data_IF_443382823523
#
_entry.id   IF_443382823523
#
_cell.length_a   1.000
_cell.length_b   1.000
_cell.length_c   1.000
_cell.angle_alpha   90.00
_cell.angle_beta   90.00
_cell.angle_gamma   90.00
#
_symmetry.space_group_name_H-M   'P 1'
#
loop_
_entity.id
_entity.type
_entity.pdbx_description
1 polymer ?
#
# COMPACT_ATOMS: atom_id res chain seq x y z
N UNK A 1 29.88 -4.69 -20.02
CA UNK A 1 28.52 -5.98 -20.19
C UNK A 1 27.33 -5.87 -19.05
N UNK A 2 26.42 -5.23 -19.21
CA UNK A 2 25.04 -5.51 -18.15
C UNK A 2 24.57 -6.72 -18.11
N UNK A 3 24.73 -7.12 -16.98
CA UNK A 3 23.77 -8.41 -16.92
C UNK A 3 22.72 -7.92 -16.78
N UNK A 4 22.20 -9.08 -17.65
CA UNK A 4 20.90 -8.89 -17.43
C UNK A 4 19.65 -9.03 -16.85
N UNK A 5 19.02 -7.64 -16.37
CA UNK A 5 17.72 -7.33 -15.33
C UNK A 5 16.87 -8.40 -15.53
N UNK A 6 16.76 -9.34 -14.73
CA UNK A 6 15.61 -10.78 -14.54
C UNK A 6 14.32 -10.04 -15.10
N UNK A 7 13.66 -10.07 -15.78
CA UNK A 7 12.72 -10.16 -16.47
C UNK A 7 11.83 -11.37 -15.67
N UNK A 8 10.42 -10.79 -15.33
CA UNK A 8 9.27 -11.71 -14.59
C UNK A 8 9.44 -13.64 -14.61
N UNK A 9 10.03 -14.04 -13.72
CA UNK A 9 9.75 -15.79 -13.91
C UNK A 9 8.19 -16.00 -14.56
N UNK A 10 8.24 -16.96 -15.58
CA UNK A 10 7.11 -16.98 -16.72
C UNK A 10 6.43 -18.57 -15.17
N UNK A 11 5.14 -18.08 -15.14
CA UNK A 11 4.28 -18.85 -14.36
C UNK A 11 2.86 -19.08 -15.40
N UNK A 12 2.28 -20.02 -15.29
CA UNK A 12 1.38 -20.34 -16.42
C UNK A 12 0.05 -19.97 -15.62
N UNK A 13 0.03 -19.85 -14.79
CA UNK A 13 -1.21 -19.33 -13.83
C UNK A 13 -2.01 -18.01 -14.37
N UNK A 14 -2.71 -17.49 -14.64
CA UNK A 14 -3.75 -16.29 -14.70
C UNK A 14 -3.97 -15.79 -13.94
N UNK A 15 -3.15 -14.18 -14.33
CA UNK A 15 -3.22 -13.28 -13.50
C UNK A 15 -4.79 -12.47 -13.71
N UNK A 16 -5.43 -12.95 -12.38
CA UNK A 16 -6.98 -12.68 -12.69
C UNK A 16 -7.10 -11.05 -11.84
N UNK A 17 -5.98 -10.78 -11.24
CA UNK A 17 -6.10 -9.08 -10.58
C UNK A 17 -6.72 -9.34 -9.54
N UNK A 18 -7.16 -8.09 -9.03
CA UNK A 18 -8.00 -7.66 -7.51
C UNK A 18 -9.50 -7.92 -8.51
N UNK A 19 -10.35 -8.50 -7.35
CA UNK A 19 -11.52 -8.54 -7.60
C UNK A 19 -11.98 -7.41 -6.87
N UNK A 20 -13.32 -6.82 -7.75
CA UNK A 20 -13.85 -5.53 -6.76
C UNK A 20 -14.98 -5.96 -6.33
N UNK A 21 -15.56 -7.63 -6.71
CA UNK A 21 -17.07 -8.19 -5.96
C UNK A 21 -16.56 -8.66 -4.47
N UNK A 22 -15.24 -8.81 -4.14
CA UNK A 22 -14.87 -9.92 -3.26
C UNK A 22 -15.20 -9.75 -1.87
N UNK A 23 -15.69 -8.58 -1.53
CA UNK A 23 -16.48 -8.56 0.03
C UNK A 23 -18.18 -8.18 -1.00
N UNK A 24 -19.14 -8.14 1.09
CA UNK A 24 -20.24 -7.76 0.58
C UNK A 24 -20.57 -6.53 -0.03
N UNK A 25 -19.98 -5.61 -0.88
CA UNK A 25 -20.34 -4.32 -1.83
C UNK A 25 -18.66 -4.69 -2.61
N UNK A 26 -19.36 -4.36 -4.12
CA UNK A 26 -18.59 -4.02 -4.94
C UNK A 26 -17.39 -2.80 -4.66
N UNK A 27 -16.18 -2.88 -4.76
CA UNK A 27 -15.46 -1.96 -3.65
C UNK A 27 -14.28 -1.64 -5.26
N UNK A 28 -14.60 -0.51 -6.26
CA UNK A 28 -13.45 -0.83 -7.44
C UNK A 28 -11.66 -0.44 -7.19
N UNK A 29 -11.16 -0.69 -7.97
CA UNK A 29 -9.55 0.16 -8.31
C UNK A 29 -9.21 1.42 -8.29
N UNK A 30 -8.53 1.82 -6.81
CA UNK A 30 -8.50 3.21 -6.79
C UNK A 30 -8.23 3.83 -7.81
N UNK A 31 -8.55 5.37 -8.19
CA UNK A 31 -8.32 6.20 -9.60
C UNK A 31 -8.31 7.73 -8.99
N UNK A 32 -7.32 8.37 -9.91
CA UNK A 32 -6.70 9.39 -9.73
C UNK A 32 -8.19 10.27 -9.83
N UNK A 33 -7.78 11.53 -8.85
CA UNK A 33 -9.60 12.71 -9.00
C UNK A 33 -8.69 13.21 -9.99
N UNK A 34 -7.90 13.44 -10.84
CA UNK A 34 -7.28 14.19 -11.94
C UNK A 34 -6.71 13.46 -12.67
N UNK A 35 -7.07 13.91 -14.50
CA UNK A 35 -6.47 13.46 -15.39
C UNK A 35 -4.72 13.08 -14.97
N UNK A 36 -4.82 12.00 -14.78
CA UNK A 36 -3.37 10.88 -14.99
C UNK A 36 -3.58 10.00 -15.90
N UNK A 37 -2.04 9.16 -16.25
CA UNK A 37 -1.90 8.57 -16.94
C UNK A 37 -1.59 7.32 -16.05
N UNK A 38 -2.47 6.53 -16.13
CA UNK A 38 -2.33 4.80 -15.50
C UNK A 38 -2.22 3.61 -16.26
N UNK A 39 -1.58 2.65 -15.78
CA UNK A 39 -2.20 1.22 -16.50
C UNK A 39 -2.24 0.13 -15.08
N UNK A 40 -3.52 -0.73 -15.51
CA UNK A 40 -3.61 -1.52 -14.54
C UNK A 40 -3.20 -2.67 -15.07
N UNK A 41 -2.18 -3.09 -13.74
CA UNK A 41 -1.59 -4.59 -14.21
C UNK A 41 -2.22 -5.82 -13.08
N UNK A 42 -2.68 -6.54 -13.29
CA UNK A 42 -3.20 -7.49 -12.95
C UNK A 42 -2.20 -8.55 -12.56
N UNK A 43 -2.09 -9.29 -11.17
CA UNK A 43 -1.46 -9.86 -10.65
C UNK A 43 -2.28 -11.36 -10.17
N UNK A 44 -1.52 -12.56 -9.58
CA UNK A 44 -2.86 -13.36 -9.32
C UNK A 44 -2.98 -13.09 -7.68
N UNK A 45 -4.57 -12.53 -7.70
CA UNK A 45 -5.14 -12.08 -6.17
C UNK A 45 -5.03 -10.65 -6.04
N UNK A 46 -4.12 -10.13 -6.53
CA UNK A 46 -4.05 -8.13 -6.71
C UNK A 46 -3.69 -7.72 -8.03
N UNK A 47 -4.26 -6.34 -8.05
CA UNK A 47 -3.60 -5.28 -9.16
C UNK A 47 -3.11 -4.06 -8.63
N UNK A 48 -1.81 -3.82 -9.55
CA UNK A 48 -1.36 -2.67 -9.53
C UNK A 48 -2.04 -1.75 -10.31
N UNK A 49 -1.80 -0.28 -9.84
CA UNK A 49 -2.85 0.93 -10.39
C UNK A 49 -1.24 1.22 -10.79
N UNK A 50 -0.43 1.64 -12.35
CA UNK A 50 1.42 2.23 -11.91
C UNK A 50 0.77 3.39 -12.52
N UNK A 51 1.65 4.47 -12.27
CA UNK A 51 1.82 5.75 -12.76
C UNK A 51 3.27 5.50 -13.31
N UNK A 52 3.35 5.70 -14.96
CA UNK A 52 4.54 4.83 -15.55
C UNK A 52 5.10 6.33 -15.54
N UNK A 53 4.77 7.89 -15.27
CA UNK A 53 5.60 8.53 -14.98
C UNK A 53 6.46 9.11 -14.05
N UNK A 54 5.76 8.11 -12.62
CA UNK A 54 6.50 8.28 -11.66
C UNK A 54 7.08 6.99 -11.31
N UNK A 55 6.95 6.11 -12.22
CA UNK A 55 7.53 4.81 -12.43
C UNK A 55 6.82 4.12 -10.95
N UNK A 56 5.89 4.44 -10.61
CA UNK A 56 5.76 3.62 -8.98
C UNK A 56 4.27 3.47 -8.90
N UNK A 57 3.62 2.60 -8.02
CA UNK A 57 2.19 2.53 -8.01
C UNK A 57 1.39 3.53 -7.41
N UNK A 58 0.42 3.81 -8.04
CA UNK A 58 -0.45 5.46 -7.44
C UNK A 58 -0.77 4.29 -6.62
N UNK A 59 -1.45 2.98 -6.96
CA UNK A 59 -2.13 2.12 -5.50
C UNK A 59 -2.29 0.90 -6.02
N UNK A 60 -2.42 0.01 -4.49
CA UNK A 60 -2.20 -1.12 -5.16
C UNK A 60 -3.38 -1.79 -4.56
N UNK A 61 -4.06 -2.65 -4.89
CA UNK A 61 -5.35 -3.79 -4.03
C UNK A 61 -5.36 -5.14 -3.90
N UNK A 62 -4.76 -5.45 -2.79
CA UNK A 62 -5.28 -7.14 -2.80
C UNK A 62 -6.32 -7.49 -2.03
N UNK A 63 -6.59 -9.11 -2.69
CA UNK A 63 -7.52 -9.82 -2.05
C UNK A 63 -7.22 -10.77 -1.22
N UNK A 64 -7.54 -10.71 -0.10
CA UNK A 64 -7.08 -11.93 1.07
C UNK A 64 -8.31 -13.11 1.41
N UNK A 65 -8.10 -14.14 1.25
CA UNK A 65 -9.15 -15.23 1.42
C UNK A 65 -8.34 -15.79 2.74
N UNK A 66 -9.10 -15.60 3.81
CA UNK A 66 -8.87 -16.07 5.35
C UNK A 66 -8.51 -17.98 5.34
N UNK A 67 -9.49 -18.00 5.13
CA UNK A 67 -9.76 -19.41 4.86
C UNK A 67 -8.98 -20.56 3.89
N UNK A 68 -8.10 -19.95 3.16
CA UNK A 68 -7.38 -20.46 1.76
C UNK A 68 -6.12 -20.21 1.90
N UNK A 69 -5.58 -19.58 2.80
CA UNK A 69 -4.09 -18.65 3.33
C UNK A 69 -3.32 -20.23 3.36
N UNK A 70 -1.87 -20.11 2.81
CA UNK A 70 -1.14 -21.49 2.72
C UNK A 70 0.39 -21.01 2.89
N UNK A 71 1.13 -21.67 3.33
CA UNK A 71 2.34 -20.76 3.85
C UNK A 71 3.52 -21.68 2.80
N UNK A 72 3.90 -20.29 1.97
CA UNK A 72 4.92 -20.48 0.93
C UNK A 72 6.40 -19.90 1.08
N UNK A 73 7.58 -20.35 1.34
CA UNK A 73 8.25 -20.33 1.21
C UNK A 73 8.97 -18.78 0.88
N UNK A 74 9.48 -17.93 0.87
CA UNK A 74 10.42 -16.47 0.58
C UNK A 74 11.50 -17.06 -0.40
N UNK A 75 11.01 -16.29 -1.92
CA UNK A 75 11.82 -16.53 -2.99
C UNK A 75 13.36 -14.74 -2.79
N UNK A 76 12.62 -14.01 -2.24
CA UNK A 76 13.11 -12.72 -2.73
C UNK A 76 13.91 -12.68 -3.85
N UNK A 77 13.29 -12.87 -4.92
CA UNK A 77 13.45 -12.65 -6.10
C UNK A 77 13.01 -11.54 -7.25
N UNK A 78 13.31 -10.88 -6.99
CA UNK A 78 12.52 -9.39 -7.52
C UNK A 78 13.22 -9.16 -9.00
N UNK A 79 12.18 -9.03 -9.77
CA UNK A 79 12.13 -8.48 -11.07
C UNK A 79 10.99 -7.31 -11.65
N UNK A 80 11.52 -7.17 -13.17
CA UNK A 80 10.90 -6.47 -13.83
C UNK A 80 9.21 -7.12 -14.63
N UNK A 81 8.53 -5.91 -14.53
CA UNK A 81 7.59 -6.28 -15.41
C UNK A 81 7.64 -6.34 -16.62
N UNK A 82 7.88 -7.37 -17.32
CA UNK A 82 7.78 -7.59 -18.91
C UNK A 82 6.89 -6.35 -19.73
N UNK A 83 5.58 -6.52 -19.40
CA UNK A 83 4.52 -5.51 -19.73
C UNK A 83 4.87 -4.26 -19.58
N UNK A 84 5.61 -3.50 -18.72
CA UNK A 84 6.13 -1.97 -18.66
C UNK A 84 7.50 -2.05 -18.89
N UNK A 85 7.86 -0.93 -19.87
CA UNK A 85 8.81 -0.41 -20.40
C UNK A 85 9.84 -0.61 -19.07
N UNK A 86 10.62 -0.32 -19.04
CA UNK A 86 12.32 -0.26 -18.30
C UNK A 86 11.79 0.90 -17.81
N UNK A 87 11.75 2.01 -18.45
CA UNK A 87 12.08 3.75 -18.19
C UNK A 87 10.16 4.20 -17.80
N UNK A 88 9.82 3.49 -17.33
CA UNK A 88 8.33 3.01 -16.84
C UNK A 88 8.00 2.68 -15.24
N UNK A 89 8.83 2.16 -15.22
CA UNK A 89 9.00 1.03 -13.91
C UNK A 89 10.07 1.64 -12.89
N UNK A 90 10.01 1.66 -11.64
CA UNK A 90 11.59 1.51 -11.05
C UNK A 90 11.79 -0.34 -11.16
N UNK A 91 13.37 0.13 -10.76
CA UNK A 91 14.45 -1.40 -10.96
C UNK A 91 15.65 -1.14 -10.13
N UNK A 92 15.77 -2.45 -10.00
CA UNK A 92 17.23 -2.51 -8.78
C UNK A 92 18.36 -1.28 -8.69
N UNK A 93 18.04 -0.20 -10.03
CA UNK A 93 19.13 0.78 -9.61
C UNK A 93 18.71 1.80 -8.92
N UNK A 94 17.11 2.68 -8.38
CA UNK A 94 16.89 2.73 -7.08
C UNK A 94 17.10 2.45 -5.79
N UNK A 95 17.79 1.06 -6.00
CA UNK A 95 17.71 0.38 -4.45
C UNK A 95 19.18 -0.16 -4.33
N UNK A 96 20.16 0.63 -5.00
CA UNK A 96 21.73 -0.02 -5.39
C UNK A 96 22.52 0.56 -4.54
N UNK A 97 23.09 0.30 -3.43
CA UNK A 97 23.93 0.83 -2.03
C UNK A 97 23.28 2.38 -1.70
N UNK A 98 22.11 2.10 -1.02
CA UNK A 98 21.57 2.79 -0.43
C UNK A 98 21.01 2.04 0.54
N UNK A 99 20.29 2.87 1.83
CA UNK A 99 19.64 2.38 2.80
C UNK A 99 17.93 2.83 2.37
N UNK A 100 17.61 2.79 1.12
CA UNK A 100 16.31 2.16 0.55
C UNK A 100 15.76 0.68 0.52
N UNK A 101 14.94 0.17 1.02
CA UNK A 101 14.36 -1.16 1.07
C UNK A 101 13.34 -1.07 -0.32
N UNK A 102 13.05 -1.81 -0.92
CA UNK A 102 12.32 -2.41 -1.72
C UNK A 102 10.83 -2.93 -0.80
N UNK A 103 10.13 -1.84 -0.65
CA UNK A 103 9.08 -1.58 0.17
C UNK A 103 7.77 -2.31 -0.84
N UNK A 104 7.39 -3.59 -0.22
CA UNK A 104 6.18 -4.00 -0.63
C UNK A 104 4.95 -3.75 -0.23
N UNK A 105 4.08 -2.96 -1.46
CA UNK A 105 2.85 -2.37 -1.76
C UNK A 105 1.53 -3.75 -0.77
N UNK A 106 1.92 -4.37 -1.38
CA UNK A 106 1.21 -5.81 -1.41
C UNK A 106 1.97 -6.49 -0.84
N UNK A 107 1.80 -6.67 0.16
CA UNK A 107 2.88 -7.63 1.38
C UNK A 107 2.54 -8.83 0.87
N UNK A 108 4.19 -9.71 0.83
CA UNK A 108 4.30 -11.36 0.25
C UNK A 108 3.26 -11.90 0.86
N UNK A 109 2.63 -12.29 1.89
CA UNK A 109 1.37 -13.09 2.13
C UNK A 109 0.03 -12.84 1.75
N UNK A 110 -0.11 -11.49 1.77
CA UNK A 110 -1.45 -11.62 1.58
C UNK A 110 -2.50 -11.95 0.48
N UNK A 111 -1.58 -11.89 -1.01
CA UNK A 111 -2.44 -12.60 -2.31
C UNK A 111 -1.93 -14.33 -1.71
N UNK A 112 -1.15 -14.73 -0.75
CA UNK A 112 -0.92 -16.04 -0.78
C UNK A 112 -2.22 -17.03 -0.56
N UNK A 113 -2.82 -17.39 -1.15
CA UNK A 113 -3.86 -18.40 -0.57
C UNK A 113 -4.42 -19.23 -1.92
N UNK A 114 -5.45 -20.22 -1.53
CA UNK A 114 -5.36 -20.88 -2.48
C UNK A 114 -4.59 -22.52 -3.31
N UNK A 115 -4.72 -22.80 -4.59
CA UNK A 115 -3.73 -24.03 -4.47
C UNK A 115 -2.45 -23.94 -4.42
N UNK A 116 -2.05 -24.59 -4.36
CA UNK A 116 -0.40 -24.76 -4.33
C UNK A 116 0.21 -24.23 -5.34
N UNK A 117 0.08 -24.02 -6.76
CA UNK A 117 0.66 -23.38 -8.15
C UNK A 117 0.18 -21.94 -7.63
N UNK A 118 -1.36 -21.67 -7.97
CA UNK A 118 -1.96 -20.66 -7.78
C UNK A 118 -1.44 -19.85 -6.38
N UNK A 119 -0.97 -20.15 -5.47
CA UNK A 119 0.16 -19.88 -3.76
C UNK A 119 1.60 -19.56 -4.47
N UNK A 120 1.99 -19.94 -5.22
CA UNK A 120 3.40 -20.09 -5.37
C UNK A 120 3.40 -18.75 -6.38
N UNK A 121 2.48 -18.48 -7.10
CA UNK A 121 2.57 -17.77 -8.52
C UNK A 121 2.25 -16.02 -7.82
N UNK A 122 1.20 -15.92 -7.19
CA UNK A 122 0.91 -15.34 -6.04
C UNK A 122 2.49 -14.58 -5.38
N UNK A 123 3.06 -15.37 -4.72
CA UNK A 123 4.16 -15.05 -4.25
C UNK A 123 5.31 -14.55 -4.72
N UNK A 124 5.90 -15.24 -5.74
CA UNK A 124 6.48 -14.67 -6.84
C UNK A 124 6.08 -13.21 -7.68
N UNK A 125 4.76 -12.77 -7.89
CA UNK A 125 4.26 -12.09 -8.26
C UNK A 125 4.42 -10.80 -7.18
N UNK A 126 4.33 -10.94 -6.35
CA UNK A 126 4.84 -9.97 -5.12
C UNK A 126 6.08 -9.21 -5.23
N UNK A 127 7.03 -9.80 -5.62
CA UNK A 127 8.44 -9.61 -5.87
C UNK A 127 8.59 -8.72 -7.25
N UNK A 128 7.70 -8.74 -7.85
CA UNK A 128 7.82 -7.54 -9.38
C UNK A 128 8.02 -6.19 -8.86
N UNK A 129 9.18 -5.02 -8.94
CA UNK A 129 9.11 -4.02 -8.83
C UNK A 129 8.16 -2.75 -9.00
N UNK A 130 6.64 -3.70 -9.76
CA UNK A 130 5.76 -1.94 -9.73
C UNK A 130 5.08 -2.18 -8.46
N UNK A 131 4.98 -3.58 -7.68
CA UNK A 131 4.72 -3.50 -6.35
C UNK A 131 5.55 -3.10 -5.10
N UNK A 132 6.39 -2.31 -5.56
CA UNK A 132 7.30 -2.05 -5.00
C UNK A 132 7.90 -0.05 -4.64
N UNK A 133 7.85 0.71 -3.34
CA UNK A 133 7.97 1.55 -3.71
C UNK A 133 9.33 2.05 -2.82
N UNK A 134 10.26 3.08 -2.79
CA UNK A 134 11.30 3.48 -2.37
C UNK A 134 10.89 3.63 -0.37
N UNK A 135 11.31 2.55 0.07
CA UNK A 135 11.09 3.17 1.90
C UNK A 135 12.34 2.69 2.66
N UNK A 136 12.91 3.49 3.28
CA UNK A 136 14.00 4.14 4.08
C UNK A 136 13.97 2.22 5.40
N UNK A 137 14.60 2.40 5.20
CA UNK A 137 14.89 0.67 5.65
C UNK A 137 14.54 0.83 7.19
N UNK A 138 15.23 1.83 7.80
CA UNK A 138 14.12 1.61 9.35
C UNK A 138 13.09 1.88 9.50
N UNK A 139 12.42 2.52 8.28
CA UNK A 139 10.66 2.56 7.62
C UNK A 139 10.26 1.28 7.12
N UNK A 140 10.92 0.63 6.59
CA UNK A 140 10.20 -0.64 6.35
C UNK A 140 10.63 -1.87 7.13
N UNK A 141 11.46 -1.66 8.16
CA UNK A 141 11.15 -2.47 8.53
C UNK A 141 11.27 -2.22 10.09
N UNK A 142 10.77 -0.83 10.72
CA UNK A 142 9.54 -0.52 11.80
C UNK A 142 9.27 -1.53 11.89
N UNK A 143 9.35 -2.80 13.11
CA UNK A 143 8.61 -3.91 13.28
C UNK A 143 7.32 -3.86 14.29
N UNK A 144 6.81 -2.68 15.04
CA UNK A 144 6.25 -2.75 15.95
C UNK A 144 4.65 -2.50 15.53
N UNK A 145 4.38 -1.27 14.80
CA UNK A 145 2.71 -0.58 14.51
C UNK A 145 2.67 -1.45 13.47
N UNK A 146 3.54 -1.83 12.51
CA UNK A 146 3.15 -2.06 10.71
C UNK A 146 3.03 -3.29 10.47
N UNK A 147 4.21 -4.26 11.24
CA UNK A 147 4.29 -5.23 10.64
C UNK A 147 3.20 -6.24 11.84
N UNK A 148 3.05 -5.49 13.20
CA UNK A 148 2.33 -5.68 13.71
C UNK A 148 0.98 -5.65 13.95
N UNK A 149 0.55 -4.60 13.01
CA UNK A 149 -1.14 -4.56 12.35
C UNK A 149 -1.01 -5.75 11.24
N UNK A 150 -0.25 -5.98 10.10
CA UNK A 150 -0.56 -6.56 9.03
C UNK A 150 -0.55 -8.26 9.98
N UNK A 151 0.46 -8.84 10.83
CA UNK A 151 0.10 -9.44 11.13
C UNK A 151 -1.11 -10.07 12.39
N UNK A 152 -1.47 -8.60 12.38
CA UNK A 152 -2.74 -8.99 13.56
C UNK A 152 -3.98 -9.59 12.38
N UNK A 153 -4.46 -8.52 11.30
CA UNK A 153 -5.13 -8.60 10.52
C UNK A 153 -4.85 -9.21 9.95
N UNK A 154 -3.60 -10.38 9.30
CA UNK A 154 -3.91 -11.31 9.01
C UNK A 154 -4.38 -12.73 9.62
N UNK A 155 -3.61 -12.80 11.12
CA UNK A 155 -4.02 -13.89 12.29
C UNK A 155 -5.24 -13.71 12.41
N UNK A 156 -6.21 -12.60 12.26
CA UNK A 156 -7.53 -12.34 12.69
C UNK A 156 -7.91 -12.53 11.44
N UNK A 157 -8.07 -12.58 10.39
CA UNK A 157 -8.42 -13.33 8.69
C UNK A 157 -8.28 -14.47 8.66
N UNK A 158 -7.02 -15.27 9.44
CA UNK A 158 -6.83 -16.68 9.37
C UNK A 158 -7.82 -17.09 10.40
N UNK A 159 -7.51 -16.76 11.53
CA UNK A 159 -8.14 -17.54 12.72
C UNK A 159 -9.89 -16.91 12.56
N UNK A 160 -10.75 -16.54 11.40
CA UNK A 160 -11.91 -16.04 11.89
C UNK A 160 -12.78 -16.44 9.78
N UNK A 161 -11.66 -16.69 9.28
CA UNK A 161 -12.20 -17.25 7.57
C UNK A 161 -12.64 -16.14 7.70
N UNK A 162 -12.18 -14.45 7.40
CA UNK A 162 -12.56 -13.45 7.11
C UNK A 162 -12.06 -13.07 5.75
N UNK A 163 -13.05 -12.61 5.12
CA UNK A 163 -12.18 -12.09 3.79
C UNK A 163 -12.06 -10.69 3.78
N UNK A 164 -10.85 -10.38 3.40
CA UNK A 164 -10.24 -8.76 3.29
C UNK A 164 -10.07 -8.34 2.31
N UNK A 165 -10.28 -6.87 2.08
CA UNK A 165 -9.37 -6.06 0.80
C UNK A 165 -8.66 -5.04 1.10
N UNK A 166 -7.58 -4.90 0.96
CA UNK A 166 -6.11 -4.32 1.41
C UNK A 166 -5.86 -3.33 -0.04
N UNK A 167 -5.90 -1.94 0.36
CA UNK A 167 -5.30 -0.93 -0.80
C UNK A 167 -4.09 -0.30 -0.02
N UNK A 168 -3.11 0.07 -0.56
CA UNK A 168 -1.91 0.62 -0.37
C UNK A 168 -1.60 1.55 -1.78
N UNK A 169 -0.90 2.23 -1.16
CA UNK A 169 0.22 2.85 -2.02
C UNK A 169 0.74 4.17 -1.39
N UNK A 170 1.94 4.97 -2.42
CA UNK A 170 2.65 6.24 -1.50
C UNK A 170 1.66 7.25 -2.07
N UNK A 171 2.05 8.17 -0.84
CA UNK A 171 1.83 9.85 -1.42
C UNK A 171 2.61 10.27 -3.06
N UNK A 172 2.12 10.56 -4.03
CA UNK A 172 2.55 10.94 -5.15
C UNK A 172 2.62 12.03 -5.16
N UNK A 173 3.39 12.96 -4.33
CA UNK A 173 3.63 14.42 -4.00
C UNK A 173 4.39 15.07 -5.34
N UNK A 174 4.24 15.72 -5.93
CA UNK A 174 5.06 16.50 -6.82
C UNK A 174 6.06 17.28 -6.24
N UNK A 175 6.11 17.74 -4.75
CA UNK A 175 7.46 17.73 -4.23
C UNK A 175 8.35 16.97 -3.81
N UNK A 176 8.03 15.93 -3.83
CA UNK A 176 8.71 14.57 -3.86
C UNK A 176 10.29 14.46 -4.00
N UNK A 177 11.08 14.41 -3.68
CA UNK A 177 12.71 14.62 -3.98
C UNK A 177 13.33 13.51 -4.92
N UNK A 178 13.80 13.87 -5.88
CA UNK A 178 14.30 13.60 -7.14
C UNK A 178 14.98 12.41 -6.66
N UNK A 179 15.14 11.44 -7.30
CA UNK A 179 16.32 10.03 -6.70
C UNK A 179 16.06 9.36 -7.68
N UNK A 180 17.46 9.63 -8.66
CA UNK A 180 17.66 8.04 -9.77
C UNK A 180 16.34 8.00 -10.52
N UNK A 181 16.11 9.15 -11.26
CA UNK A 181 15.03 9.38 -12.07
C UNK A 181 13.94 8.48 -11.86
N UNK A 182 13.66 8.55 -10.94
CA UNK A 182 12.11 8.71 -10.01
C UNK A 182 12.11 9.94 -8.74
N UNK A 183 10.86 9.94 -7.94
CA UNK A 183 11.34 10.75 -6.99
C UNK A 183 10.43 9.80 -6.04
N UNK A 184 10.80 10.15 -4.68
CA UNK A 184 10.92 9.27 -3.10
C UNK A 184 9.77 9.75 -2.76
N UNK A 185 8.76 9.06 -2.62
CA UNK A 185 7.16 9.66 -2.05
C UNK A 185 8.29 9.48 -0.19
N UNK A 186 7.28 10.38 0.12
CA UNK A 186 7.31 11.28 1.61
C UNK A 186 6.58 10.24 2.48
N UNK A 187 5.51 9.92 1.92
CA UNK A 187 3.98 9.13 2.82
C UNK A 187 3.66 7.96 1.99
N UNK A 188 2.96 7.31 2.87
CA UNK A 188 2.11 6.18 2.58
C UNK A 188 0.58 6.02 2.90
N UNK A 189 -0.05 5.50 2.61
CA UNK A 189 -1.03 5.45 3.08
C UNK A 189 -1.69 3.94 2.69
N UNK A 190 -2.83 3.36 3.82
CA UNK A 190 -2.91 1.93 3.55
C UNK A 190 -4.58 1.88 4.44
N UNK A 191 -5.43 0.98 3.19
CA UNK A 191 -7.17 1.21 3.81
C UNK A 191 -6.90 -0.44 3.84
N UNK A 192 -7.46 -0.55 4.65
CA UNK A 192 -7.91 -2.20 5.33
C UNK A 192 -9.30 -1.94 5.14
N UNK A 193 -10.59 -2.93 4.01
CA UNK A 193 -11.63 -3.01 4.12
C UNK A 193 -12.32 -4.89 4.27
N UNK A 194 -13.07 -4.70 5.01
CA UNK A 194 -14.10 -6.16 5.66
C UNK A 194 -15.05 -6.50 5.14
N UNK A 195 -16.03 -7.35 5.58
CA UNK A 195 -17.10 -7.75 5.69
C UNK A 195 -17.16 -7.81 7.11
N UNK A 196 -18.21 -7.20 7.72
CA UNK A 196 -18.77 -7.47 9.18
C UNK A 196 -20.60 -7.79 9.01
N UNK A 197 -20.53 -8.93 10.02
CA UNK A 197 -22.18 -8.92 10.15
C UNK A 197 -22.37 -10.26 9.03
N UNK A 198 -22.91 -11.08 8.83
CA UNK A 198 -23.90 -12.01 7.80
C UNK A 198 -23.79 -13.23 8.48
N UNK A 199 -23.14 -13.38 9.94
CA UNK A 199 -23.55 -14.84 10.29
C UNK A 199 -25.12 -15.66 10.88
N UNK A 200 -25.48 -16.18 10.82
CA UNK A 200 -26.98 -16.71 10.87
C UNK A 200 -27.70 -15.92 12.13
N UNK A 201 -27.40 -15.42 12.50
CA UNK A 201 -27.84 -14.17 13.72
C UNK A 201 -28.13 -12.63 12.99
N UNK A 202 -27.65 -12.41 12.03
CA UNK A 202 -27.03 -10.88 11.59
C UNK A 202 -28.29 -10.59 10.37
N UNK A 203 -28.57 -8.78 10.51
CA UNK A 203 -29.77 -8.84 9.64
C UNK A 203 -29.17 -8.87 8.34
N UNK A 204 -28.35 -8.20 8.41
CA UNK A 204 -27.30 -7.96 6.67
C UNK A 204 -25.56 -7.65 6.45
N UNK A 205 -24.99 -8.56 6.20
CA UNK A 205 -23.79 -7.96 5.81
C UNK A 205 -23.31 -6.99 5.32
N UNK A 206 -22.11 -5.99 6.24
CA UNK A 206 -22.05 -4.55 6.31
C UNK A 206 -20.26 -4.61 6.18
N UNK A 207 -20.44 -3.59 4.46
CA UNK A 207 -18.66 -2.85 4.59
C UNK A 207 -18.25 -2.26 5.53
N UNK A 208 -16.92 -2.37 6.30
CA UNK A 208 -16.34 -1.70 6.70
C UNK A 208 -15.29 -1.25 6.43
N UNK A 209 -14.05 -0.03 6.85
CA UNK A 209 -12.82 -0.05 6.37
C UNK A 209 -12.19 0.67 7.58
N UNK A 210 -10.62 0.68 7.50
CA UNK A 210 -9.99 1.40 8.21
C UNK A 210 -8.79 1.58 7.46
N UNK A 211 -8.60 3.52 7.88
CA UNK A 211 -7.25 3.93 6.78
C UNK A 211 -6.47 4.07 7.42
N UNK A 212 -5.09 4.36 7.12
CA UNK A 212 -3.48 4.27 7.85
C UNK A 212 -2.68 5.37 7.39
N UNK A 213 -1.94 6.51 7.66
CA UNK A 213 -0.99 6.88 7.37
C UNK A 213 0.33 7.20 7.67
N UNK A 214 1.28 6.88 7.20
CA UNK A 214 2.90 6.82 7.17
C UNK A 214 3.55 7.84 6.87
N UNK A 215 4.60 8.82 7.62
CA UNK A 215 5.80 9.35 7.31
C UNK A 215 6.88 8.85 7.70
N UNK A 216 8.23 8.96 6.29
CA UNK A 216 9.23 8.05 6.35
C UNK A 216 10.25 9.40 6.18
N UNK A 217 9.59 10.73 6.39
CA UNK A 217 10.46 12.09 5.94
C UNK A 217 11.40 12.14 7.13
N UNK A 218 11.70 12.02 8.13
CA UNK A 218 12.49 12.24 9.42
C UNK A 218 13.54 10.54 8.67
N UNK A 219 13.44 9.63 8.10
CA UNK A 219 14.66 8.41 7.93
C UNK A 219 15.32 9.07 6.52
N UNK A 220 14.33 9.77 5.38
CA UNK A 220 14.76 10.22 4.37
C UNK A 220 15.81 11.45 4.67
N UNK A 221 16.12 11.90 6.12
CA UNK A 221 16.90 12.77 5.94
C UNK A 221 18.04 12.76 6.33
N UNK A 222 18.50 11.31 6.69
CA UNK A 222 20.38 10.84 6.84
C UNK A 222 19.83 9.82 5.35
N UNK A 223 19.16 9.81 4.67
CA UNK A 223 19.89 8.94 3.57
C UNK A 223 21.06 10.37 2.36
N UNK A 224 21.48 9.94 2.36
CA UNK A 224 22.45 10.84 0.92
C UNK A 224 21.52 10.97 -0.16
N UNK A 225 20.96 11.85 0.02
CA UNK A 225 20.31 11.94 -1.41
C UNK A 225 20.85 13.40 -2.20
N UNK A 226 22.50 12.70 -1.64
CA UNK A 226 23.91 13.49 -2.18
C UNK A 226 23.88 15.05 -1.47
N UNK A 227 22.87 15.83 -0.88
CA UNK A 227 23.20 17.15 -0.64
C UNK A 227 22.37 17.60 0.48
N UNK A 228 22.14 17.72 1.42
CA UNK A 228 21.03 17.29 2.22
C UNK A 228 20.42 18.67 2.53
N UNK A 229 20.08 19.40 1.25
CA UNK A 229 19.69 20.73 1.60
C UNK A 229 21.22 21.80 1.90
N UNK A 230 21.89 21.83 0.91
CA UNK A 230 22.98 23.24 0.61
C UNK A 230 21.90 24.57 1.86
N UNK A 231 20.53 24.67 1.42
CA UNK A 231 19.35 24.95 1.89
C UNK A 231 18.43 24.90 3.12
N UNK A 232 18.90 24.34 4.00
CA UNK A 232 18.39 24.90 5.19
C UNK A 232 18.63 26.37 5.41
N UNK A 233 18.69 27.31 4.69
CA UNK A 233 19.17 28.93 4.90
C UNK A 233 17.53 29.13 4.37
N UNK A 234 16.65 29.52 5.51
CA UNK A 234 15.41 30.06 5.02
C UNK A 234 14.28 29.57 5.01
N UNK A 235 13.41 29.29 6.42
CA UNK A 235 12.86 29.91 6.63
C UNK A 235 11.91 28.42 7.95
N UNK A 236 11.02 29.46 9.16
CA UNK A 236 10.66 28.89 10.37
C UNK A 236 9.60 28.05 9.80
N UNK A 237 9.93 26.85 9.85
CA UNK A 237 8.81 25.21 10.12
C UNK A 237 8.59 24.70 11.36
N UNK A 238 7.53 24.63 11.59
CA UNK A 238 7.78 23.92 13.06
C UNK A 238 8.18 22.41 13.18
N UNK A 239 8.60 22.20 14.19
CA UNK A 239 9.64 20.76 14.29
C UNK A 239 9.33 19.73 13.57
N UNK A 240 9.86 18.76 13.23
CA UNK A 240 9.38 18.03 12.40
C UNK A 240 8.46 16.84 13.15
N UNK A 241 7.26 16.00 12.66
CA UNK A 241 7.13 15.46 13.49
C UNK A 241 7.32 14.44 13.93
N UNK A 242 7.55 13.63 15.12
CA UNK A 242 9.00 12.60 15.18
C UNK A 242 8.91 11.44 14.76
N UNK A 243 10.12 10.66 14.99
CA UNK A 243 10.03 9.85 14.07
C UNK A 243 9.21 8.48 14.07
N UNK A 244 8.83 7.90 12.72
CA UNK A 244 7.77 7.11 12.28
C UNK A 244 6.05 7.62 13.41
N UNK A 245 5.58 8.37 12.73
CA UNK A 245 4.20 8.52 13.11
C UNK A 245 3.73 7.71 12.27
N UNK A 246 2.92 6.69 12.45
CA UNK A 246 1.72 6.04 12.11
C UNK A 246 0.14 6.98 12.86
N UNK A 247 -0.44 6.83 11.96
CA UNK A 247 -1.74 7.19 12.34
C UNK A 247 -2.72 6.69 11.46
N UNK A 248 -3.94 6.15 11.97
CA UNK A 248 -5.53 6.17 11.91
C UNK A 248 -5.59 7.53 11.61
N UNK A 249 -6.28 7.63 10.57
CA UNK A 249 -7.07 8.67 9.89
C UNK A 249 -8.05 8.36 9.16
N UNK A 250 -9.26 9.50 9.27
CA UNK A 250 -9.98 8.79 7.82
C UNK A 250 -10.26 8.89 6.31
N UNK A 251 -10.99 7.69 5.82
CA UNK A 251 -10.67 7.01 4.77
C UNK A 251 -10.76 8.48 3.42
N UNK A 252 -11.85 9.29 4.33
CA UNK A 252 -12.29 10.62 2.98
C UNK A 252 -10.73 11.48 3.23
N UNK A 253 -9.81 11.56 4.27
CA UNK A 253 -8.14 12.39 4.97
C UNK A 253 -7.80 11.67 3.56
N UNK A 254 -7.53 10.01 3.57
CA UNK A 254 -6.36 9.58 2.53
C UNK A 254 -6.75 9.32 1.46
N UNK A 255 -8.11 9.75 0.89
CA UNK A 255 -8.65 10.12 -0.25
C UNK A 255 -8.00 11.31 -0.84
N UNK A 256 -8.24 11.99 0.00
CA UNK A 256 -8.02 13.85 -0.21
C UNK A 256 -6.19 13.86 -0.33
N UNK A 257 -5.79 13.38 0.38
CA UNK A 257 -3.90 13.25 0.37
C UNK A 257 -3.75 12.97 -0.82
N UNK A 258 -4.05 11.60 -1.06
CA UNK A 258 -3.66 10.73 -2.31
C UNK A 258 -3.89 11.26 -3.49
N UNK A 259 -5.13 11.97 -3.16
CA UNK A 259 -5.85 12.84 -4.64
C UNK A 259 -6.44 11.36 -5.47
N UNK A 260 -7.03 10.34 -4.37
CA UNK A 260 -7.79 9.23 -5.25
C UNK A 260 -9.54 9.06 -5.24
N UNK A 261 -10.31 8.72 -5.92
CA UNK A 261 -11.21 7.97 -5.33
C UNK A 261 -11.31 6.75 -4.75
N UNK A 262 -11.43 6.41 -3.09
CA UNK A 262 -11.66 5.14 -2.90
C UNK A 262 -13.12 4.44 -2.62
N UNK A 263 -13.55 5.06 -3.88
CA UNK A 263 -14.98 3.84 -3.77
C UNK A 263 -16.16 4.11 -2.57
N UNK A 264 -16.49 3.17 -2.07
CA UNK A 264 -17.33 3.19 -0.78
C UNK A 264 -16.87 3.17 0.25
N UNK A 265 -15.20 2.92 0.32
CA UNK A 265 -15.00 2.88 1.65
C UNK A 265 -14.59 3.86 2.52
N UNK A 266 -14.88 5.58 1.95
CA UNK A 266 -15.51 6.42 2.82
C UNK A 266 -16.43 6.65 3.43
N UNK A 267 -17.43 5.93 2.69
CA UNK A 267 -19.13 5.52 3.88
C UNK A 267 -18.41 4.45 4.73
N UNK A 268 -18.00 3.28 4.42
CA UNK A 268 -17.46 2.25 5.19
C UNK A 268 -16.93 2.05 6.56
N UNK A 269 -16.29 3.79 6.83
CA UNK A 269 -14.94 4.23 7.60
C UNK A 269 -15.73 3.98 9.34
N UNK A 270 -14.82 3.11 9.77
CA UNK A 270 -15.21 2.62 11.58
C UNK A 270 -14.82 4.25 12.13
N UNK A 271 -13.73 5.00 11.45
CA UNK A 271 -13.36 6.16 12.35
C UNK A 271 -14.58 7.37 12.56
N UNK A 272 -14.76 7.32 10.93
CA UNK A 272 -16.34 8.31 11.10
C UNK A 272 -17.15 7.83 10.14
N UNK A 273 -18.57 6.78 10.41
CA UNK A 273 -19.16 6.56 9.54
C UNK A 273 -20.14 7.52 9.00
N UNK A 274 -20.83 7.56 7.78
CA UNK A 274 -22.09 8.46 7.06
C UNK A 274 -22.82 9.57 7.50
N UNK A 275 -22.39 9.89 8.47
CA UNK A 275 -22.66 12.08 8.18
C UNK A 275 -21.21 13.08 8.58
N UNK A 276 -20.86 12.41 8.59
CA UNK A 276 -19.05 13.14 8.54
C UNK A 276 -18.30 12.78 7.70
N UNK A 277 -18.33 12.15 6.88
CA UNK A 277 -17.54 11.83 5.41
C UNK A 277 -18.22 12.79 4.22
N UNK A 278 -17.95 14.13 4.07
CA UNK A 278 -18.44 15.12 2.95
C UNK A 278 -17.16 14.59 1.84
N UNK A 279 -17.54 14.28 0.73
CA UNK A 279 -16.71 13.90 -0.40
C UNK A 279 -16.43 15.73 -0.49
N UNK A 280 -14.43 15.62 -0.99
CA UNK A 280 -13.62 17.01 -1.10
C UNK A 280 -13.38 17.45 0.21
N UNK A 281 -13.51 16.72 1.48
CA UNK A 281 -13.17 17.76 2.32
C UNK A 281 -11.91 18.13 2.41
N UNK A 282 -11.41 18.98 3.13
CA UNK A 282 -9.82 19.68 3.55
C UNK A 282 -9.24 18.29 4.72
N UNK A 283 -8.57 17.40 4.95
CA UNK A 283 -7.97 16.76 5.72
C UNK A 283 -7.56 17.65 7.05
N UNK A 284 -8.13 17.39 8.06
CA UNK A 284 -8.38 17.67 9.67
C UNK A 284 -7.00 16.97 10.40
N UNK A 285 -5.85 17.49 10.66
CA UNK A 285 -4.92 16.78 11.35
C UNK A 285 -5.36 16.28 13.30
N UNK A 286 -6.46 17.33 13.88
CA UNK A 286 -7.22 17.28 14.76
C UNK A 286 -7.90 16.00 14.67
N UNK A 287 -8.24 15.33 14.14
CA UNK A 287 -8.62 13.93 13.83
C UNK A 287 -8.22 13.02 13.76
N UNK A 288 -6.82 13.29 13.88
CA UNK A 288 -5.77 11.62 13.51
C UNK A 288 -5.20 11.51 14.82
N UNK A 289 -5.36 10.18 15.04
CA UNK A 289 -4.88 9.26 15.96
C UNK A 289 -3.54 8.74 15.69
N UNK A 290 -3.03 9.25 16.87
CA UNK A 290 -1.01 8.35 16.85
C UNK A 290 -1.27 7.30 17.08
N UNK A 291 -0.53 6.21 16.50
CA UNK A 291 -0.88 4.92 17.13
C UNK A 291 0.51 5.10 17.36
N UNK A 292 1.02 4.38 19.00
CA UNK A 292 2.09 4.55 19.31
C UNK A 292 2.36 2.50 19.61
N UNK A 293 1.10 2.12 19.44
CA UNK A 293 0.69 0.33 19.65
C UNK A 293 -0.80 0.01 18.45
N UNK A 294 -0.05 -1.21 18.21
CA UNK A 294 -1.82 -1.53 17.24
C UNK A 294 -2.94 -1.89 18.38
N UNK A 295 -2.83 -2.08 19.14
CA UNK A 295 -4.01 -2.15 20.17
C UNK A 295 -4.88 -1.17 20.54
N UNK A 296 -4.51 0.50 19.93
CA UNK A 296 -5.02 1.57 20.25
C UNK A 296 -5.95 1.76 18.86
N UNK A 297 -5.81 1.08 17.81
CA UNK A 297 -6.39 0.89 16.39
C UNK A 297 -8.08 0.79 16.69
N UNK A 298 -8.94 1.36 15.81
CA UNK A 298 -10.24 1.61 16.39
C UNK A 298 -10.89 0.83 15.15
N UNK A 299 -11.65 -0.80 15.45
CA UNK A 299 -11.91 -1.48 14.61
C UNK A 299 -13.49 -1.58 14.52
N UNK A 300 -14.44 -1.25 15.53
CA UNK A 300 -15.62 -1.56 15.50
C UNK A 300 -16.49 -0.53 14.74
#
# INVERSE_FOLDING_TARGET
MSSPQHASPAHTVPRGGYDADFLAATVPLPRSTSPRETRELPYVHFSVVLDPSRRLALATAVNIDGDRIVDVGRSDDWHLDARVPEDQQTGPAVYARNDLDRGHLVRRRDPVWGDGDEAEAANVDTFCYTNAAPQAAEFNQGKELWVGLEDHVLAYAEANDVRLSVFTGPVLDPSDPPYRGTRIPRRFWKVAAWTSGGGPDAERALLRSAAFLLDQSPQLDGLDLEENARRRAIADAPPPLGPFRTFQVPVGDVAAIAGLELGPLADADVLEPVPAATPGRTPDPARWRELSTWREITLR
#
